data_IF_503331017142
#
_entry.id   IF_503331017142
#
_cell.length_a   1.000
_cell.length_b   1.000
_cell.length_c   1.000
_cell.angle_alpha   90.00
_cell.angle_beta   90.00
_cell.angle_gamma   90.00
#
_symmetry.space_group_name_H-M   'P 1'
#
loop_
_entity.id
_entity.type
_entity.pdbx_description
1 polymer ?
#
# COMPACT_ATOMS: atom_id res chain seq x y z
N UNK A 1 -13.33 5.56 19.01
CA UNK A 1 -12.72 4.29 18.96
C UNK A 1 -13.03 3.43 18.45
N UNK A 2 -14.09 2.68 18.86
CA UNK A 2 -14.71 1.07 18.17
C UNK A 2 -14.74 1.51 16.60
N UNK A 3 -15.30 2.63 16.14
CA UNK A 3 -15.34 2.92 14.65
C UNK A 3 -13.92 2.44 13.82
N UNK A 4 -13.30 2.99 14.48
CA UNK A 4 -11.72 3.22 14.03
C UNK A 4 -11.33 2.04 14.24
N UNK A 5 -11.53 0.79 15.30
CA UNK A 5 -10.95 -0.51 15.33
C UNK A 5 -11.35 -1.96 14.35
N UNK A 6 -12.70 -1.23 13.84
CA UNK A 6 -14.19 -1.96 13.60
C UNK A 6 -13.28 -1.84 11.12
N UNK A 7 -12.96 -0.39 11.28
CA UNK A 7 -12.18 0.19 10.22
C UNK A 7 -11.02 -0.53 9.78
N UNK A 8 -10.16 -0.67 10.70
CA UNK A 8 -8.76 -1.12 10.79
C UNK A 8 -9.22 -2.87 10.22
N UNK A 9 -10.12 -3.42 11.08
CA UNK A 9 -10.41 -4.85 10.95
C UNK A 9 -10.67 -4.80 9.38
N UNK A 10 -11.90 -4.32 8.94
CA UNK A 10 -11.90 -4.17 7.96
C UNK A 10 -11.24 -4.00 6.47
N UNK A 11 -10.36 -3.35 6.42
CA UNK A 11 -9.14 -2.74 6.30
C UNK A 11 -8.35 -3.97 6.14
N UNK A 12 -8.15 -4.45 7.15
CA UNK A 12 -7.00 -5.27 7.44
C UNK A 12 -7.66 -7.11 6.31
N UNK A 13 -8.28 -7.67 6.59
CA UNK A 13 -9.53 -8.43 6.25
C UNK A 13 -9.33 -8.48 4.59
N UNK A 14 -9.59 -7.22 3.96
CA UNK A 14 -9.47 -6.75 2.40
C UNK A 14 -7.83 -6.86 2.25
N UNK A 15 -7.10 -6.57 2.99
CA UNK A 15 -5.49 -6.80 2.45
C UNK A 15 -5.37 -8.23 2.59
N UNK A 16 -5.82 -9.20 3.84
CA UNK A 16 -5.77 -10.50 3.36
C UNK A 16 -6.00 -10.91 2.23
N UNK A 17 -7.08 -11.04 1.64
CA UNK A 17 -7.78 -11.26 0.95
C UNK A 17 -7.42 -11.12 -0.81
N UNK A 18 -6.76 -9.46 -0.37
CA UNK A 18 -6.87 -9.67 -2.05
C UNK A 18 -5.37 -8.66 -2.34
N UNK A 19 -4.57 -8.72 -1.12
CA UNK A 19 -3.07 -8.73 -0.64
C UNK A 19 -2.90 -6.78 -0.74
N UNK A 20 -3.77 -6.00 -0.96
CA UNK A 20 -3.15 -4.64 -0.55
C UNK A 20 -4.80 -3.93 -0.39
N UNK A 21 -4.83 -2.80 -0.32
CA UNK A 21 -5.71 -1.87 0.21
C UNK A 21 -6.10 -1.27 1.49
N UNK A 22 -5.29 -2.14 2.39
CA UNK A 22 -5.29 -1.90 3.71
C UNK A 22 -5.22 0.04 3.93
N UNK A 23 -4.02 0.76 3.74
CA UNK A 23 -3.42 1.85 4.05
C UNK A 23 -4.73 2.53 3.06
N UNK A 24 -4.81 2.19 2.18
CA UNK A 24 -6.18 3.19 1.44
C UNK A 24 -7.45 2.98 2.00
N UNK A 25 -7.83 2.13 3.10
CA UNK A 25 -8.91 2.34 3.70
C UNK A 25 -8.72 2.63 5.38
N UNK A 26 -7.87 2.47 5.65
CA UNK A 26 -7.19 2.67 7.00
C UNK A 26 -6.79 3.94 7.26
N UNK A 27 -6.22 4.64 6.35
CA UNK A 27 -5.50 5.71 6.47
C UNK A 27 -6.44 7.47 6.73
N UNK A 28 -7.60 7.14 5.44
CA UNK A 28 -8.13 7.78 5.51
C UNK A 28 -9.64 8.00 6.78
N UNK A 29 -9.34 6.89 7.70
CA UNK A 29 -10.44 6.72 8.28
C UNK A 29 -9.84 7.07 10.05
N UNK A 30 -8.86 6.98 9.96
CA UNK A 30 -7.45 7.37 11.31
C UNK A 30 -7.56 8.35 11.12
N UNK A 31 -7.53 8.86 10.05
CA UNK A 31 -7.36 10.62 9.81
C UNK A 31 -8.35 11.39 10.03
N UNK A 32 -9.49 10.95 10.36
CA UNK A 32 -10.83 11.60 11.04
C UNK A 32 -10.67 11.63 12.67
N UNK A 33 -9.84 10.93 13.20
CA UNK A 33 -9.56 10.93 15.01
C UNK A 33 -8.32 11.48 15.21
N UNK A 34 -7.26 11.55 14.60
CA UNK A 34 -6.03 12.06 14.41
C UNK A 34 -5.53 12.74 13.01
N UNK A 35 -4.61 13.68 13.32
CA UNK A 35 -4.18 14.30 12.38
C UNK A 35 -3.35 13.40 10.92
N UNK A 36 -3.49 13.29 9.81
CA UNK A 36 -2.87 12.32 8.51
C UNK A 36 -1.41 12.28 8.82
N UNK A 37 -0.19 13.48 9.36
CA UNK A 37 0.85 12.53 9.65
C UNK A 37 0.62 11.36 10.98
N UNK A 38 0.09 11.49 12.14
CA UNK A 38 -0.47 10.94 13.40
C UNK A 38 -0.61 9.12 12.78
N UNK A 39 -1.73 9.70 11.78
CA UNK A 39 -2.25 8.58 11.10
C UNK A 39 -1.33 7.40 10.42
N UNK A 40 -0.47 7.83 9.34
CA UNK A 40 0.54 7.34 9.02
C UNK A 40 1.27 6.60 9.41
N UNK A 41 1.95 7.46 10.67
CA UNK A 41 2.57 6.75 11.87
C UNK A 41 2.13 5.50 12.63
N UNK A 42 0.97 5.84 13.33
CA UNK A 42 0.42 4.48 13.50
C UNK A 42 -0.03 3.32 12.58
N UNK A 43 0.19 3.66 11.05
CA UNK A 43 -0.31 2.85 10.28
C UNK A 43 1.25 1.87 9.54
N UNK A 44 2.15 2.71 9.96
CA UNK A 44 3.59 1.69 9.85
C UNK A 44 3.67 0.03 10.19
N UNK A 45 3.76 0.29 11.10
CA UNK A 45 4.23 -1.09 11.75
C UNK A 45 2.69 -2.62 11.30
N UNK A 46 1.37 -2.01 11.17
CA UNK A 46 0.55 -2.73 10.99
C UNK A 46 0.99 -3.26 9.50
N UNK A 47 1.16 -2.55 8.63
CA UNK A 47 1.00 -3.15 7.17
C UNK A 47 2.41 -3.51 7.40
N UNK A 48 3.93 -3.09 7.71
CA UNK A 48 4.89 -4.05 7.70
C UNK A 48 5.23 -5.55 8.56
N UNK A 49 4.32 -5.48 9.04
CA UNK A 49 3.78 -7.12 9.56
C UNK A 49 3.39 -7.72 8.91
N UNK A 50 2.42 -7.01 8.36
CA UNK A 50 1.06 -7.91 7.70
C UNK A 50 1.58 -8.08 5.91
N UNK A 51 2.29 -7.38 5.55
CA UNK A 51 3.53 -7.50 4.21
C UNK A 51 4.35 -8.42 4.51
N UNK A 52 5.28 -8.90 6.08
CA UNK A 52 6.35 -9.41 5.74
C UNK A 52 5.99 -10.72 6.28
N UNK A 53 4.73 -11.06 6.81
CA UNK A 53 3.84 -12.33 6.55
C UNK A 53 3.13 -12.83 5.29
N UNK A 54 2.78 -11.81 4.83
CA UNK A 54 2.19 -12.14 3.49
C UNK A 54 3.34 -12.41 2.26
N UNK A 55 3.98 -12.09 2.20
CA UNK A 55 5.60 -12.25 1.67
C UNK A 55 6.14 -13.45 2.02
N UNK A 56 6.95 -13.52 3.14
CA UNK A 56 7.47 -15.10 3.60
C UNK A 56 6.10 -16.50 3.55
N UNK A 57 4.90 -16.22 3.53
CA UNK A 57 4.14 -17.80 3.16
C UNK A 57 4.56 -18.20 2.02
N UNK A 58 5.29 -17.48 0.49
CA UNK A 58 5.64 -18.12 -0.43
C UNK A 58 7.09 -18.37 -0.78
N UNK A 59 7.41 -19.40 -1.23
CA UNK A 59 8.85 -19.42 -1.81
C UNK A 59 9.35 -18.36 -2.84
N UNK A 60 10.60 -18.53 -2.77
CA UNK A 60 11.05 -17.04 -4.07
C UNK A 60 11.69 -15.98 -3.49
N UNK A 61 11.60 -15.80 -2.30
CA UNK A 61 12.17 -14.23 -1.82
C UNK A 61 12.96 -13.82 -2.57
N UNK A 62 14.41 -15.15 -2.61
CA UNK A 62 15.56 -14.18 -2.65
C UNK A 62 14.93 -13.79 -4.45
N UNK A 63 14.61 -14.79 -5.35
CA UNK A 63 14.93 -14.60 -6.91
C UNK A 63 13.91 -13.41 -6.73
N UNK A 64 12.77 -12.57 -6.12
CA UNK A 64 11.94 -11.25 -6.23
C UNK A 64 13.11 -10.51 -5.61
N UNK A 65 13.14 -10.70 -4.74
CA UNK A 65 14.45 -9.27 -4.39
C UNK A 65 14.96 -9.00 -5.33
N UNK A 66 16.50 -10.09 -6.29
CA UNK A 66 16.88 -9.49 -7.03
C UNK A 66 16.20 -9.39 -8.83
N UNK A 67 15.34 -9.68 -8.95
CA UNK A 67 14.22 -9.33 -10.35
C UNK A 67 14.02 -7.58 -9.97
N UNK A 68 13.61 -7.62 -8.68
CA UNK A 68 12.81 -6.17 -8.23
C UNK A 68 13.72 -5.32 -7.89
N UNK A 69 15.21 -5.52 -7.44
CA UNK A 69 16.55 -4.54 -7.09
C UNK A 69 16.32 -3.52 -7.33
N UNK A 70 15.83 -3.03 -8.71
CA UNK A 70 16.47 -1.44 -9.28
C UNK A 70 15.22 -0.51 -8.76
N UNK A 71 14.04 -0.99 -8.96
CA UNK A 71 12.43 -0.30 -8.17
C UNK A 71 12.57 -0.33 -7.07
N UNK A 72 12.92 -1.57 -5.87
CA UNK A 72 13.61 -1.38 -5.08
C UNK A 72 14.46 -0.25 -4.24
N UNK A 73 15.68 -0.07 -4.75
CA UNK A 73 16.90 1.11 -4.65
C UNK A 73 15.47 2.31 -4.72
N UNK A 74 15.65 2.59 -6.29
CA UNK A 74 14.91 3.94 -6.05
C UNK A 74 13.83 3.84 -5.23
N UNK A 75 12.95 3.34 -5.36
CA UNK A 75 11.30 3.47 -4.20
C UNK A 75 12.14 3.44 -2.66
N UNK A 76 13.60 3.26 -2.16
CA UNK A 76 13.80 3.18 -1.08
C UNK A 76 14.09 4.99 -1.15
N UNK A 77 14.72 5.65 -2.49
CA UNK A 77 15.41 7.38 -2.43
C UNK A 77 14.06 8.26 -2.44
N UNK A 78 12.83 7.54 -3.17
CA UNK A 78 11.02 7.95 -3.43
C UNK A 78 10.98 8.33 -2.52
N UNK A 79 10.96 7.01 -1.41
CA UNK A 79 10.09 7.12 -0.15
C UNK A 79 10.74 8.12 1.17
N UNK A 80 12.39 7.72 0.74
CA UNK A 80 12.65 9.19 1.99
C UNK A 80 12.33 10.37 1.37
N UNK A 81 12.47 11.08 0.20
CA UNK A 81 12.00 12.09 -0.12
C UNK A 81 10.69 12.20 -0.31
N UNK A 82 9.54 10.86 -0.08
CA UNK A 82 8.55 11.70 -0.20
C UNK A 82 7.91 11.84 1.63
N UNK A 83 8.49 10.94 2.13
CA UNK A 83 8.47 10.91 3.55
C UNK A 83 9.24 12.15 3.76
N UNK A 84 9.84 12.84 3.74
CA UNK A 84 10.65 14.25 4.00
C UNK A 84 9.86 15.28 3.32
N UNK A 85 8.95 15.26 2.18
CA UNK A 85 8.11 15.78 1.63
C UNK A 85 7.02 16.24 2.50
N UNK A 86 6.74 15.24 3.43
CA UNK A 86 5.50 15.48 4.29
C UNK A 86 5.31 15.77 5.22
N UNK A 87 6.67 16.41 5.95
CA UNK A 87 6.95 17.13 7.13
C UNK A 87 6.92 18.71 6.55
N UNK A 88 7.27 18.89 5.24
CA UNK A 88 6.77 20.39 4.55
C UNK A 88 5.60 20.70 4.26
N UNK A 89 4.76 19.87 4.00
CA UNK A 89 3.39 20.28 3.59
C UNK A 89 2.48 19.96 4.80
N UNK A 90 1.35 21.27 4.60
CA UNK A 90 0.21 21.06 5.52
C UNK A 90 -0.03 20.10 5.61
N UNK A 91 -1.61 20.24 6.56
CA UNK A 91 -2.04 18.78 6.77
C UNK A 91 -3.05 18.52 5.12
N UNK A 92 -3.43 19.96 5.29
CA UNK A 92 -4.08 20.28 3.90
C UNK A 92 -4.04 19.82 2.31
N UNK A 93 -2.54 20.11 2.48
CA UNK A 93 -2.29 19.71 1.15
C UNK A 93 -1.73 18.27 1.29
N UNK A 94 -1.76 17.43 2.00
CA UNK A 94 -1.40 16.29 2.27
C UNK A 94 -2.19 15.34 2.19
N UNK A 95 -3.44 15.95 2.32
CA UNK A 95 -5.28 15.46 1.96
C UNK A 95 -5.43 15.43 0.77
N UNK A 96 -5.23 16.71 -0.05
CA UNK A 96 -5.02 17.19 -1.61
C UNK A 96 -4.21 15.94 -2.18
N UNK A 97 -3.06 15.80 -1.60
CA UNK A 97 -2.22 14.74 -2.44
C UNK A 97 -2.24 13.17 -2.52
N UNK A 98 -3.24 13.38 -1.00
CA UNK A 98 -3.63 12.02 -0.72
C UNK A 98 -4.72 11.84 -1.84
N UNK A 99 -5.91 12.87 -1.52
CA UNK A 99 -7.06 12.45 -2.72
C UNK A 99 -6.85 12.63 -3.80
N UNK A 100 -5.93 13.26 -5.22
CA UNK A 100 -5.21 13.50 -6.08
C UNK A 100 -4.87 12.25 -6.56
N UNK A 101 -3.96 12.23 -6.12
CA UNK A 101 -3.27 10.65 -6.20
C UNK A 101 -4.46 9.41 -6.47
N UNK A 102 -4.91 9.12 -5.41
CA UNK A 102 -6.64 8.50 -5.36
C UNK A 102 -7.58 9.00 -6.31
N UNK A 103 -7.27 10.33 -7.18
CA UNK A 103 -8.30 10.31 -8.41
C UNK A 103 -7.66 10.24 -9.37
N UNK A 104 -6.26 10.51 -9.47
CA UNK A 104 -5.66 10.07 -10.79
C UNK A 104 -5.48 8.22 -11.29
N UNK A 105 -5.57 7.38 -10.11
CA UNK A 105 -5.55 6.30 -10.01
C UNK A 105 -6.99 5.95 -10.00
N UNK A 106 -7.87 6.55 -9.70
CA UNK A 106 -9.51 6.10 -10.25
C UNK A 106 -9.73 6.66 -11.29
N UNK A 107 -9.09 7.47 -12.16
CA UNK A 107 -9.53 7.92 -13.74
C UNK A 107 -8.35 6.56 -14.67
N UNK A 108 -7.41 6.41 -14.11
CA UNK A 108 -6.43 5.18 -14.68
C UNK A 108 -7.17 3.90 -14.89
N UNK A 109 -8.10 4.24 -13.23
CA UNK A 109 -9.11 2.11 -13.59
C UNK A 109 -9.86 2.15 -13.89
N UNK A 110 -10.34 3.34 -14.19
CA UNK A 110 -12.11 3.72 -15.00
C UNK A 110 -11.87 3.66 -16.49
N UNK A 111 -10.53 3.74 -16.90
CA UNK A 111 -10.66 3.34 -18.66
C UNK A 111 -10.17 1.85 -18.93
N UNK A 112 -10.39 0.77 -17.77
CA UNK A 112 -10.23 -0.51 -18.08
C UNK A 112 -8.67 -0.54 -18.50
N UNK A 113 -8.11 0.33 -19.19
CA UNK A 113 -6.81 -0.16 -19.42
C UNK A 113 -6.02 -1.58 -18.39
N UNK A 114 -6.00 -2.09 -19.28
CA UNK A 114 -4.80 -3.61 -18.88
C UNK A 114 -3.19 -3.34 -19.73
N UNK A 115 -2.75 -2.76 -19.30
CA UNK A 115 -1.40 -2.14 -20.05
C UNK A 115 -0.51 -3.69 -19.80
N UNK A 116 0.17 -4.37 -21.09
CA UNK A 116 0.70 -4.81 -21.08
C UNK A 116 2.03 -4.37 -21.03
N UNK A 117 3.24 -4.55 -20.06
CA UNK A 117 4.57 -4.40 -20.62
C UNK A 117 4.89 -5.19 -20.95
N UNK A 118 5.76 -5.32 -22.08
CA UNK A 118 6.94 -6.47 -22.61
C UNK A 118 7.94 -6.58 -21.59
N UNK A 119 8.37 -7.49 -21.48
CA UNK A 119 9.57 -7.94 -20.53
C UNK A 119 10.81 -7.53 -20.61
N UNK A 120 10.96 -6.78 -22.12
CA UNK A 120 12.16 -5.80 -22.31
C UNK A 120 12.19 -5.06 -21.26
N UNK A 121 11.18 -4.56 -21.05
CA UNK A 121 10.35 -2.98 -20.63
C UNK A 121 10.58 -3.05 -19.31
N UNK A 122 10.53 -4.02 -18.37
CA UNK A 122 10.39 -4.09 -17.09
C UNK A 122 11.48 -3.69 -16.34
N UNK A 123 13.15 -3.72 -16.95
CA UNK A 123 14.32 -3.22 -16.18
C UNK A 123 14.56 -1.78 -16.35
N UNK A 124 14.07 -1.35 -17.48
CA UNK A 124 14.08 0.68 -17.78
C UNK A 124 12.93 1.14 -17.26
N UNK A 125 11.63 0.34 -17.06
CA UNK A 125 10.66 1.11 -16.10
C UNK A 125 10.29 0.86 -14.15
N UNK A 126 11.50 -0.17 -13.92
CA UNK A 126 11.76 -0.11 -12.77
C UNK A 126 12.08 0.78 -11.98
N UNK A 127 13.03 1.80 -11.99
CA UNK A 127 13.47 2.85 -11.08
C UNK A 127 12.76 3.95 -11.61
N UNK A 128 11.95 3.91 -12.50
CA UNK A 128 10.98 5.38 -12.61
C UNK A 128 9.80 4.95 -11.88
N UNK A 129 9.39 3.70 -11.78
CA UNK A 129 7.43 3.50 -11.29
C UNK A 129 8.43 3.44 -10.01
N UNK A 130 9.44 2.46 -9.20
CA UNK A 130 9.70 2.61 -7.75
C UNK A 130 9.80 3.68 -7.44
N UNK A 131 10.71 4.39 -7.56
CA UNK A 131 11.14 6.22 -7.16
C UNK A 131 9.42 6.76 -7.32
N UNK A 132 8.38 6.62 -7.96
CA UNK A 132 7.42 7.42 -8.20
C UNK A 132 6.69 6.88 -6.90
N UNK A 133 6.74 5.44 -7.21
CA UNK A 133 5.87 4.62 -5.94
C UNK A 133 6.42 4.82 -4.24
N UNK A 134 7.38 4.99 -4.84
CA UNK A 134 8.10 5.54 -3.29
C UNK A 134 7.69 6.89 -3.28
N UNK A 135 7.76 8.02 -3.49
CA UNK A 135 7.49 9.71 -3.13
C UNK A 135 5.91 9.80 -2.90
N UNK A 136 5.41 8.72 -3.89
CA UNK A 136 3.88 8.87 -3.50
C UNK A 136 3.75 8.21 -1.94
N UNK A 137 4.17 7.06 -2.22
CA UNK A 137 3.80 5.93 -0.69
C UNK A 137 4.57 6.93 0.65
N UNK A 138 5.99 7.56 0.83
CA UNK A 138 5.94 8.28 1.55
C UNK A 138 4.79 9.81 1.92
N UNK A 139 4.08 10.00 1.16
CA UNK A 139 3.33 10.95 1.15
C UNK A 139 2.06 11.23 1.76
N UNK A 140 1.81 9.74 0.87
CA UNK A 140 0.13 9.07 1.08
C UNK A 140 -0.13 8.53 1.71
N UNK A 141 1.13 7.40 2.02
CA UNK A 141 1.03 6.15 2.57
C UNK A 141 -0.07 5.08 2.32
N UNK A 142 0.10 5.12 0.49
CA UNK A 142 -0.19 4.58 -0.49
C UNK A 142 0.87 3.73 -1.39
N UNK A 143 1.86 3.37 -1.46
CA UNK A 143 2.62 3.32 -2.47
C UNK A 143 1.79 1.88 -3.68
N UNK A 144 0.71 1.37 -3.34
CA UNK A 144 0.49 0.39 -3.85
C UNK A 144 -0.38 0.32 -5.37
N UNK A 145 -0.93 1.58 -5.07
CA UNK A 145 -1.36 1.54 -6.32
C UNK A 145 -0.31 1.41 -7.51
N UNK A 146 0.78 2.20 -7.94
CA UNK A 146 1.39 2.37 -8.96
C UNK A 146 2.21 1.16 -9.42
N UNK A 147 3.05 0.31 -7.99
CA UNK A 147 3.21 -0.73 -8.17
C UNK A 147 2.18 -1.97 -8.42
N UNK A 148 0.90 -1.95 -8.10
CA UNK A 148 -0.23 -2.60 -8.79
C UNK A 148 -0.69 -3.08 -10.00
N UNK A 149 -0.55 -1.73 -10.81
CA UNK A 149 -0.67 -0.93 -12.19
C UNK A 149 0.49 -2.16 -12.97
N UNK A 150 1.84 -2.04 -11.74
CA UNK A 150 2.83 -2.09 -13.01
C UNK A 150 2.71 -3.83 -12.63
N UNK A 151 3.00 -4.45 -11.57
CA UNK A 151 3.01 -6.02 -11.34
C UNK A 151 1.50 -6.25 -12.24
N UNK A 152 0.51 -6.07 -12.22
CA UNK A 152 -0.09 -6.49 -13.36
C UNK A 152 -0.55 -6.32 -14.58
N UNK A 153 0.60 -5.00 -15.35
CA UNK A 153 0.84 -5.16 -16.84
C UNK A 153 1.93 -6.38 -17.18
N UNK A 154 2.81 -6.55 -15.98
CA UNK A 154 3.80 -7.58 -16.21
C UNK A 154 2.90 -8.77 -16.20
N UNK A 155 2.06 -9.08 -16.19
CA UNK A 155 1.16 -10.31 -16.54
C UNK A 155 1.38 -11.24 -15.49
N UNK A 156 1.86 -10.98 -14.14
CA UNK A 156 2.65 -11.41 -13.04
C UNK A 156 1.57 -12.77 -12.60
N UNK A 157 1.73 -14.15 -12.16
CA UNK A 157 0.55 -14.75 -11.70
C UNK A 157 0.25 -14.69 -10.02
N UNK A 158 -0.88 -15.35 -9.83
CA UNK A 158 -1.45 -15.28 -8.34
C UNK A 158 -0.08 -15.19 -7.54
N UNK A 159 0.71 -15.78 -7.50
CA UNK A 159 1.81 -16.00 -6.27
C UNK A 159 2.81 -15.08 -6.49
N UNK A 160 2.87 -15.21 -7.62
CA UNK A 160 4.00 -13.94 -8.14
C UNK A 160 3.80 -12.56 -7.97
N UNK A 161 2.53 -12.06 -8.31
CA UNK A 161 1.90 -10.95 -7.71
C UNK A 161 1.49 -10.33 -6.29
N UNK A 162 1.06 -11.42 -5.53
CA UNK A 162 1.27 -11.13 -3.94
C UNK A 162 2.66 -11.22 -3.83
N UNK A 163 3.53 -12.16 -4.04
CA UNK A 163 4.56 -12.14 -3.32
C UNK A 163 5.76 -10.94 -3.93
N UNK A 164 5.51 -10.48 -4.95
CA UNK A 164 6.10 -8.97 -4.98
C UNK A 164 5.40 -7.56 -4.87
N UNK A 165 4.55 -7.78 -4.49
CA UNK A 165 3.77 -6.42 -3.96
C UNK A 165 3.95 -6.33 -2.59
N UNK A 166 3.46 -7.61 -2.02
CA UNK A 166 3.81 -7.70 -0.12
C UNK A 166 5.59 -7.66 -0.03
N UNK A 167 6.76 -7.91 -1.00
CA UNK A 167 8.03 -7.53 -0.43
C UNK A 167 8.16 -6.48 -0.77
N UNK A 168 7.53 -5.99 -1.76
CA UNK A 168 7.75 -4.00 -2.21
C UNK A 168 7.06 -3.40 -1.37
N UNK A 169 6.01 -3.65 -0.25
CA UNK A 169 5.29 -3.22 0.61
C UNK A 169 6.14 -2.97 1.88
N UNK A 170 6.80 -4.31 2.19
CA UNK A 170 8.04 -4.51 2.89
C UNK A 170 9.19 -3.59 3.19
N UNK A 171 9.40 -3.43 2.06
CA UNK A 171 11.06 -2.20 1.76
C UNK A 171 10.78 -1.05 1.82
N UNK A 172 9.12 -0.37 0.98
CA UNK A 172 8.95 0.51 1.35
C UNK A 172 8.28 1.57 3.06
N UNK A 173 7.75 0.36 3.73
CA UNK A 173 7.41 0.21 4.72
C UNK A 173 8.45 0.35 5.55
N UNK A 174 9.15 -0.35 5.61
CA UNK A 174 10.69 -0.46 6.58
C UNK A 174 11.44 0.70 6.51
N UNK A 175 11.52 1.58 5.17
CA UNK A 175 12.34 2.26 4.89
C UNK A 175 11.46 3.81 5.56
N UNK A 176 10.50 3.21 5.13
CA UNK A 176 9.58 4.90 5.81
C UNK A 176 9.36 4.96 7.26
N UNK A 177 8.95 3.57 7.96
CA UNK A 177 9.54 3.54 9.30
C UNK A 177 10.94 4.37 9.58
N UNK A 178 12.01 3.99 9.29
CA UNK A 178 13.19 4.61 9.45
C UNK A 178 13.23 6.29 9.29
N UNK A 179 12.85 6.32 7.87
CA UNK A 179 12.46 8.22 7.84
C UNK A 179 11.36 8.65 8.49
N UNK A 180 10.79 8.51 8.97
CA UNK A 180 9.21 8.83 10.28
C UNK A 180 9.94 8.87 11.47
N UNK A 181 11.05 7.80 11.76
CA UNK A 181 11.41 8.03 13.13
C UNK A 181 12.82 8.78 13.21
N UNK A 182 13.94 9.20 11.77
CA UNK A 182 14.55 10.07 12.18
C UNK A 182 14.29 11.61 11.65
N UNK A 183 12.95 11.24 11.27
CA UNK A 183 12.55 12.56 11.32
C UNK A 183 11.76 12.91 12.79
N UNK A 184 11.70 12.50 13.70
CA UNK A 184 11.65 12.78 15.20
C UNK A 184 9.41 12.45 14.72
N UNK A 185 9.77 11.82 13.92
CA UNK A 185 7.50 12.00 13.64
C UNK A 185 7.09 10.84 14.60
N UNK A 186 7.68 9.91 14.70
CA UNK A 186 7.19 8.84 15.43
C UNK A 186 7.52 8.64 17.19
N UNK A 187 6.57 9.30 17.68
CA UNK A 187 6.59 9.48 19.39
C UNK A 187 6.44 8.41 20.06
N UNK A 188 7.24 7.88 21.00
CA UNK A 188 6.56 7.07 21.97
C UNK A 188 5.11 6.31 21.85
N UNK A 189 4.37 7.31 22.15
CA UNK A 189 3.08 7.01 22.00
C UNK A 189 2.29 6.55 20.72
N UNK A 190 2.60 7.32 19.52
CA UNK A 190 2.04 6.69 18.47
C UNK A 190 2.95 5.40 18.05
N UNK A 191 3.89 5.21 18.65
CA UNK A 191 4.54 3.63 18.52
C UNK A 191 3.78 2.45 19.71
N UNK A 192 3.33 3.21 20.37
CA UNK A 192 2.66 2.37 21.38
C UNK A 192 0.64 2.02 20.62
N UNK A 193 0.25 3.44 20.08
CA UNK A 193 -0.53 2.88 19.19
C UNK A 193 -0.84 2.37 17.93
N UNK A 194 0.95 2.43 17.44
CA UNK A 194 1.10 1.53 16.11
C UNK A 194 1.18 -0.19 16.50
N UNK A 195 1.80 -0.61 17.65
CA UNK A 195 1.59 -2.02 18.05
C UNK A 195 0.11 -1.76 18.62
N UNK A 196 -0.58 -2.11 19.09
CA UNK A 196 -1.78 -1.68 19.35
C UNK A 196 -2.74 -2.02 18.72
N UNK A 197 -2.79 -1.48 17.29
CA UNK A 197 -3.54 -1.30 15.75
C UNK A 197 -2.87 -2.67 15.25
N UNK A 198 -1.67 -3.06 15.27
CA UNK A 198 -1.17 -4.44 14.85
C UNK A 198 -1.81 -5.76 15.43
N UNK A 199 -2.31 -5.60 16.75
CA UNK A 199 -2.89 -6.66 16.92
C UNK A 199 -3.96 -6.85 16.14
N UNK A 200 -4.62 -5.77 16.50
CA UNK A 200 -6.07 -5.50 15.85
C UNK A 200 -6.11 -5.93 14.38
N UNK A 201 -5.36 -5.01 13.84
CA UNK A 201 -5.31 -5.83 12.25
C UNK A 201 -4.45 -7.03 12.07
N UNK A 202 -4.44 -7.75 12.76
CA UNK A 202 -3.59 -9.37 12.52
C UNK A 202 -4.68 -10.31 12.44
N UNK A 203 -5.62 -9.89 13.65
CA UNK A 203 -7.13 -10.62 13.62
C UNK A 203 -7.62 -10.56 12.39
N UNK A 204 -8.05 -9.09 11.97
CA UNK A 204 -8.64 -9.06 10.35
C UNK A 204 -8.20 -9.91 8.96
N UNK A 205 -6.71 -9.35 9.55
CA UNK A 205 -5.88 -10.01 8.41
C UNK A 205 -6.12 -11.50 8.12
N UNK A 206 -5.98 -12.21 9.29
CA UNK A 206 -5.81 -13.48 9.43
C UNK A 206 -6.68 -14.47 8.72
N UNK A 207 -8.14 -13.56 8.96
CA UNK A 207 -9.72 -14.45 7.77
C UNK A 207 -8.91 -14.59 6.48
N UNK A 208 -8.71 -12.82 6.58
CA UNK A 208 -8.72 -12.15 5.20
C UNK A 208 -8.27 -13.35 4.01
N UNK A 209 -6.57 -13.74 5.05
CA UNK A 209 -5.97 -14.69 4.27
C UNK A 209 -6.31 -16.26 4.09
N UNK A 210 -7.47 -16.66 4.94
CA UNK A 210 -7.80 -17.78 4.52
C UNK A 210 -8.64 -17.64 3.41
N UNK A 211 -9.43 -16.24 2.75
CA UNK A 211 -10.12 -16.40 1.87
C UNK A 211 -9.53 -16.13 0.35
N UNK A 212 -8.25 -15.54 0.73
CA UNK A 212 -7.09 -15.52 -0.90
C UNK A 212 -6.40 -16.92 -1.12
N UNK A 213 -6.53 -17.85 0.54
CA UNK A 213 -6.03 -19.32 -0.31
C UNK A 213 -7.00 -19.89 -0.77
N UNK A 214 -7.95 -20.21 -0.88
CA UNK A 214 -9.44 -20.56 -1.22
C UNK A 214 -9.69 -20.03 -2.82
N UNK A 215 -9.51 -18.39 -3.02
CA UNK A 215 -9.46 -18.23 -4.45
C UNK A 215 -8.66 -18.76 -5.35
N UNK A 216 -9.53 -19.25 -6.76
CA UNK A 216 -8.42 -19.74 -7.71
C UNK A 216 -8.12 -18.23 -8.41
N UNK A 217 -7.10 -18.53 -9.52
CA UNK A 217 -6.45 -17.28 -10.32
C UNK A 217 -7.80 -16.01 -11.00
N UNK A 218 -9.15 -16.65 -11.62
CA UNK A 218 -9.74 -15.85 -11.77
C UNK A 218 -10.85 -15.41 -10.82
N UNK A 219 -11.03 -15.90 -10.22
CA UNK A 219 -11.76 -15.30 -8.72
C UNK A 219 -10.89 -14.32 -7.68
N UNK A 220 -9.54 -14.58 -7.79
CA UNK A 220 -8.99 -13.36 -7.62
C UNK A 220 -8.10 -12.24 -8.39
N UNK A 221 -8.22 -12.45 -9.28
CA UNK A 221 -8.24 -11.22 -10.30
C UNK A 221 -9.90 -10.33 -10.66
N UNK A 222 -11.00 -11.38 -10.45
CA UNK A 222 -12.34 -10.32 -10.41
C UNK A 222 -12.35 -9.84 -9.36
N UNK A 223 -11.61 -10.34 -7.70
CA UNK A 223 -11.73 -9.68 -6.82
C UNK A 223 -10.62 -8.44 -6.53
N UNK A 224 -9.84 -8.60 -7.34
CA UNK A 224 -8.79 -7.41 -7.23
C UNK A 224 -9.36 -6.38 -7.80
N UNK A 225 -10.15 -6.15 -9.42
CA UNK A 225 -10.33 -5.88 -10.13
C UNK A 225 -11.93 -4.77 -9.03
N UNK A 226 -12.87 -5.95 -8.61
CA UNK A 226 -14.04 -5.27 -8.01
C UNK A 226 -13.58 -4.91 -7.26
N UNK A 227 -12.67 -4.61 -6.15
CA UNK A 227 -11.95 -3.79 -5.15
C UNK A 227 -11.38 -2.72 -5.77
N UNK A 228 -10.60 -2.63 -6.97
CA UNK A 228 -10.35 -1.40 -7.69
C UNK A 228 -11.34 -0.45 -8.04
N UNK A 229 -12.35 -1.52 -8.80
CA UNK A 229 -13.49 -0.46 -9.17
C UNK A 229 -14.43 0.29 -7.61
N UNK A 230 -14.48 -0.37 -7.10
CA UNK A 230 -15.50 0.12 -5.63
C UNK A 230 -14.78 1.13 -5.02
N UNK A 231 -13.41 1.04 -4.77
CA UNK A 231 -12.15 2.15 -4.53
C UNK A 231 -12.28 3.32 -5.35
N UNK A 232 -11.97 3.00 -7.09
CA UNK A 232 -12.63 4.22 -7.77
C UNK A 232 -13.86 4.89 -7.79
N UNK A 233 -14.80 4.61 -7.25
CA UNK A 233 -16.45 4.78 -7.43
C UNK A 233 -16.34 5.66 -6.19
N UNK A 234 -15.94 5.17 -4.95
CA UNK A 234 -16.40 6.08 -3.80
C UNK A 234 -15.12 6.93 -3.67
N UNK A 235 -13.62 7.15 -4.32
CA UNK A 235 -13.44 8.12 -4.79
C UNK A 235 -13.56 9.25 -5.39
N UNK A 236 -14.31 8.94 -6.50
CA UNK A 236 -14.78 10.25 -7.73
C UNK A 236 -16.31 11.03 -6.72
N UNK A 237 -17.17 9.83 -5.95
CA UNK A 237 -17.77 10.74 -5.30
C UNK A 237 -17.54 11.46 -4.16
N UNK A 238 -16.48 11.24 -3.37
CA UNK A 238 -15.32 12.08 -2.67
C UNK A 238 -14.82 13.31 -3.08
N UNK A 239 -14.34 13.43 -4.14
CA UNK A 239 -14.07 14.26 -4.75
C UNK A 239 -15.08 15.32 -5.35
N UNK A 240 -16.28 14.75 -5.79
CA UNK A 240 -17.49 15.70 -6.02
C UNK A 240 -17.98 16.40 -4.97
N UNK A 241 -17.91 16.10 -3.51
CA UNK A 241 -18.50 16.86 -2.40
C UNK A 241 -17.61 17.88 -1.58
#
# INVERSE_FOLDING_TARGET
MLVSILAVLAAAFVKGAVAFGFPTLSTPVLALFMDVKSAIAVLILPNLVMDAIQALRRPGLGATLRRHALLYAFGIAGTFLGTHLLRSIADRQALLILGGFVLVFAAINATGLSPRVPPVWERALSPGVGFLAGVVGGVTNVPGTLLLIYFYALGMDKTEFVRSTSLSFVVYKATQLVAVTAAGMMTPRLAALSVGATAAALGGFWLGLRVQDRMNQRTFNRAVLGFLTVLGVFLVIRALR
#
